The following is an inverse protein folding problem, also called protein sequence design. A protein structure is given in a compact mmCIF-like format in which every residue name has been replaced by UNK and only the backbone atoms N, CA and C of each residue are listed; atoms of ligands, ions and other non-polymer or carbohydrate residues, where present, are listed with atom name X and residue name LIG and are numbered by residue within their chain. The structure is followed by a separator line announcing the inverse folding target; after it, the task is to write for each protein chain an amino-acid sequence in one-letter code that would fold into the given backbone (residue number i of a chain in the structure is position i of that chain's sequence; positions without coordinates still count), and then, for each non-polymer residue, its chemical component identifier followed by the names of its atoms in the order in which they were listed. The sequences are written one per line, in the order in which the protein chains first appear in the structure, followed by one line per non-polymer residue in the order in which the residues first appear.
data_IF_260009508768
#
_entry.id   IF_260009508768
#
_cell.length_a   1.000
_cell.length_b   1.000
_cell.length_c   1.000
_cell.angle_alpha   90.00
_cell.angle_beta   90.00
_cell.angle_gamma   90.00
#
_symmetry.space_group_name_H-M   'P 1'
#
loop_
_entity.id
_entity.type
_entity.pdbx_description
1 polymer ?
#
# COMPACT_ATOMS: atom_id res chain seq x y z
N UNK A 1 -4.93 30.52 -7.28
CA UNK A 1 -4.85 29.25 -6.84
C UNK A 1 -5.23 27.79 -6.84
N UNK A 2 -5.84 27.84 -8.25
CA UNK A 2 -6.61 26.76 -8.52
C UNK A 2 -5.96 25.90 -9.20
N UNK A 3 -5.01 25.76 -9.31
CA UNK A 3 -4.08 24.98 -10.29
C UNK A 3 -3.93 23.23 -9.85
N UNK A 4 -4.25 23.30 -8.71
CA UNK A 4 -4.29 21.50 -7.91
C UNK A 4 -5.24 20.76 -8.12
N UNK A 5 -7.16 21.32 -8.58
CA UNK A 5 -8.12 20.81 -8.56
C UNK A 5 -8.11 19.47 -9.45
N UNK A 6 -7.10 19.29 -10.02
CA UNK A 6 -7.00 18.03 -11.35
C UNK A 6 -7.31 16.66 -10.33
N UNK A 7 -6.36 16.34 -9.14
CA UNK A 7 -6.43 15.31 -8.34
C UNK A 7 -6.74 16.23 -7.02
N UNK A 8 -8.14 15.72 -7.08
CA UNK A 8 -9.20 15.81 -5.99
C UNK A 8 -8.06 15.85 -4.56
N UNK A 9 -7.24 16.80 -4.02
CA UNK A 9 -6.16 16.72 -3.25
C UNK A 9 -6.74 16.84 -1.99
N UNK A 10 -6.85 15.63 -1.16
CA UNK A 10 -7.29 15.42 0.32
C UNK A 10 -5.67 15.45 1.06
N UNK A 11 -5.89 15.29 2.37
CA UNK A 11 -5.00 14.88 3.43
C UNK A 11 -4.64 13.95 3.04
N UNK A 12 -5.45 12.42 3.31
CA UNK A 12 -5.10 11.00 3.36
C UNK A 12 -4.79 10.57 1.99
N UNK A 13 -4.72 11.52 0.35
CA UNK A 13 -4.21 11.31 -1.07
C UNK A 13 -2.98 11.86 -0.73
N UNK A 14 -2.36 13.14 -0.13
CA UNK A 14 -1.16 13.31 0.17
C UNK A 14 -0.94 12.81 0.33
N UNK A 15 -0.83 12.26 1.50
CA UNK A 15 0.01 11.20 2.16
C UNK A 15 0.28 10.23 1.71
N UNK A 16 -0.88 9.42 0.91
CA UNK A 16 -0.57 7.96 0.53
C UNK A 16 0.50 7.99 -0.90
N UNK A 17 0.58 9.41 -1.48
CA UNK A 17 1.69 9.70 -2.28
C UNK A 17 2.83 9.85 -1.63
N UNK A 18 2.60 10.66 -0.84
CA UNK A 18 4.33 11.00 -0.05
C UNK A 18 4.92 9.91 0.30
N UNK A 19 4.30 8.97 0.58
CA UNK A 19 4.55 7.69 1.20
C UNK A 19 5.22 7.09 0.17
N UNK A 20 4.29 6.81 -0.97
CA UNK A 20 4.90 6.01 -2.51
C UNK A 20 6.40 6.75 -2.75
N UNK A 21 6.13 7.97 -2.80
CA UNK A 21 7.51 8.69 -3.22
C UNK A 21 8.58 8.15 -2.74
N UNK A 22 8.37 8.15 -0.98
CA UNK A 22 9.01 7.96 -0.26
C UNK A 22 9.50 6.47 -0.37
N UNK A 23 9.24 5.68 -0.39
CA UNK A 23 9.17 4.23 -0.60
C UNK A 23 9.96 4.26 -1.98
N UNK A 24 9.35 4.87 -3.31
CA UNK A 24 10.31 4.58 -4.79
C UNK A 24 11.49 5.12 -4.35
N UNK A 25 11.71 6.35 -3.55
CA UNK A 25 13.28 7.07 -3.26
C UNK A 25 13.93 6.02 -2.83
N UNK A 26 13.32 5.86 -1.49
CA UNK A 26 14.48 4.69 -0.62
C UNK A 26 14.65 3.45 -1.26
N UNK A 27 13.91 2.56 -2.12
CA UNK A 27 14.02 1.22 -2.94
C UNK A 27 15.26 1.85 -3.98
N UNK A 28 15.05 3.29 -4.82
CA UNK A 28 16.13 3.62 -5.90
C UNK A 28 18.09 4.08 -5.34
N UNK A 29 17.48 4.54 -3.87
CA UNK A 29 18.94 4.78 -2.97
C UNK A 29 19.35 3.39 -2.91
N UNK A 30 18.44 2.41 -2.19
CA UNK A 30 19.38 1.19 -1.92
C UNK A 30 19.61 -0.06 -3.25
N UNK A 31 19.18 0.16 -4.52
CA UNK A 31 19.80 -0.29 -5.65
C UNK A 31 21.03 0.46 -6.25
N UNK A 32 21.17 1.97 -5.55
CA UNK A 32 22.14 2.79 -6.46
C UNK A 32 23.07 2.51 -5.25
N UNK A 33 22.63 2.05 -3.78
CA UNK A 33 24.53 1.19 -3.36
C UNK A 33 24.49 0.06 -3.65
N UNK A 34 23.61 -0.64 -3.39
CA UNK A 34 23.85 -2.77 -2.97
C UNK A 34 22.98 -3.09 -4.11
N UNK A 35 24.41 -3.62 -5.33
CA UNK A 35 23.70 -3.98 -6.79
C UNK A 35 22.78 -5.49 -6.57
N UNK A 36 21.80 -5.34 -6.97
CA UNK A 36 20.39 -6.02 -7.44
C UNK A 36 21.31 -7.31 -7.48
N UNK A 37 20.89 -8.30 -6.55
CA UNK A 37 21.28 -10.07 -6.81
C UNK A 37 19.66 -10.80 -7.10
N UNK A 38 19.60 -11.00 -8.33
CA UNK A 38 18.30 -11.71 -8.50
C UNK A 38 18.34 -13.19 -7.78
N UNK A 39 17.04 -12.89 -7.10
CA UNK A 39 16.43 -14.63 -6.48
C UNK A 39 15.45 -15.02 -7.15
N UNK A 40 15.15 -16.54 -6.94
CA UNK A 40 14.54 -17.11 -7.62
C UNK A 40 13.65 -17.55 -6.53
N UNK A 41 12.69 -16.68 -6.06
CA UNK A 41 11.58 -17.14 -5.38
C UNK A 41 10.38 -18.45 -5.57
N UNK A 42 9.45 -18.77 -4.76
CA UNK A 42 8.52 -19.70 -5.48
C UNK A 42 7.69 -19.26 -6.31
N UNK A 43 7.82 -18.30 -6.82
CA UNK A 43 7.19 -17.85 -8.11
C UNK A 43 8.07 -18.58 -9.52
N UNK A 44 9.24 -19.01 -9.24
CA UNK A 44 10.17 -19.76 -9.68
C UNK A 44 10.39 -18.52 -10.91
N UNK A 45 10.25 -17.09 -10.75
CA UNK A 45 11.18 -16.94 -11.81
C UNK A 45 12.33 -15.32 -10.68
N UNK A 46 13.23 -15.13 -11.53
CA UNK A 46 14.30 -14.33 -11.32
C UNK A 46 13.31 -12.88 -10.86
N UNK A 47 13.43 -12.90 -9.49
CA UNK A 47 12.67 -11.14 -9.28
C UNK A 47 14.16 -10.66 -8.30
N UNK A 48 13.65 -9.05 -8.56
CA UNK A 48 14.72 -7.88 -7.97
C UNK A 48 14.20 -7.77 -7.02
N UNK A 49 14.52 -6.24 -6.07
CA UNK A 49 13.61 -6.07 -4.70
C UNK A 49 12.82 -4.89 -5.17
N UNK A 50 13.07 -4.54 -6.20
CA UNK A 50 12.11 -3.35 -7.00
C UNK A 50 10.87 -4.15 -7.57
N UNK A 51 10.98 -5.16 -8.40
CA UNK A 51 9.62 -6.23 -8.51
C UNK A 51 8.47 -6.49 -7.49
N UNK A 52 9.42 -6.96 -6.38
CA UNK A 52 8.61 -7.66 -4.87
C UNK A 52 7.94 -6.37 -4.55
N UNK A 53 8.58 -5.18 -4.68
CA UNK A 53 7.53 -4.32 -4.27
C UNK A 53 6.64 -3.82 -5.06
N UNK A 54 6.69 -3.85 -6.50
CA UNK A 54 5.62 -3.95 -7.02
C UNK A 54 4.84 -4.80 -7.25
N UNK A 55 5.07 -5.64 -7.07
CA UNK A 55 4.02 -7.45 -6.90
C UNK A 55 2.86 -7.10 -5.65
N UNK A 56 4.04 -6.63 -4.53
CA UNK A 56 3.23 -6.42 -3.43
C UNK A 56 2.02 -5.16 -3.35
N UNK A 57 2.31 -3.75 -4.37
CA UNK A 57 1.84 -2.49 -4.03
C UNK A 57 0.54 -3.37 -5.67
N UNK A 58 0.39 -3.94 -6.32
CA UNK A 58 -0.46 -4.40 -7.11
C UNK A 58 -1.55 -5.17 -6.10
N UNK A 59 -0.76 -6.55 -5.47
CA UNK A 59 -1.23 -7.15 -4.69
C UNK A 59 -2.40 -6.92 -3.44
N UNK A 60 -1.86 -5.35 -3.04
CA UNK A 60 -2.35 -4.74 -1.46
C UNK A 60 -3.51 -3.90 -2.87
N UNK A 61 -3.46 -3.18 -3.56
CA UNK A 61 -4.52 -2.93 -4.74
C UNK A 61 -5.85 -3.73 -4.85
N UNK A 62 -5.19 -4.97 -5.29
CA UNK A 62 -6.26 -6.29 -5.79
C UNK A 62 -6.80 -6.33 -4.12
N UNK A 63 -6.34 -6.76 -3.29
CA UNK A 63 -7.21 -7.12 -2.00
C UNK A 63 -7.89 -5.56 -1.70
N UNK A 64 -8.03 -4.60 -1.80
CA UNK A 64 -8.32 -3.89 -1.57
C UNK A 64 -9.83 -3.51 -2.35
N UNK A 65 -9.38 -3.86 -3.41
CA UNK A 65 -10.58 -3.46 -4.37
C UNK A 65 -11.05 -4.64 -4.05
N UNK A 66 -11.13 -5.96 -4.31
CA UNK A 66 -11.98 -7.56 -3.46
C UNK A 66 -12.46 -6.71 -2.30
N UNK A 67 -11.89 -6.19 -1.59
CA UNK A 67 -12.34 -6.28 0.07
C UNK A 67 -13.77 -5.41 0.10
N UNK A 68 -13.50 -4.03 -0.84
CA UNK A 68 -14.70 -3.05 -1.49
C UNK A 68 -15.80 -4.16 -1.59
N UNK A 69 -15.86 -5.32 -3.17
CA UNK A 69 -16.74 -5.50 -3.88
C UNK A 69 -16.86 -6.45 -3.61
N UNK A 70 -16.74 -7.20 -1.74
CA UNK A 70 -17.36 -8.10 -1.17
C UNK A 70 -17.65 -7.80 0.64
N UNK A 71 -17.13 -6.96 0.80
CA UNK A 71 -17.30 -6.21 2.49
C UNK A 71 -17.66 -5.13 2.42
N UNK A 72 -17.87 -4.36 1.39
CA UNK A 72 -17.90 -2.72 1.24
C UNK A 72 -16.61 -1.69 2.07
N UNK A 73 -17.45 -0.62 2.48
CA UNK A 73 -16.46 0.17 3.07
C UNK A 73 -17.46 0.60 5.23
N UNK A 74 -17.98 -0.53 5.32
CA UNK A 74 -18.60 0.38 6.46
C UNK A 74 -17.83 0.23 7.64
N UNK A 75 -18.65 1.29 8.68
CA UNK A 75 -17.98 1.22 9.91
C UNK A 75 -17.55 0.30 10.64
N UNK A 76 -16.40 -0.04 11.30
CA UNK A 76 -16.39 -2.00 12.41
C UNK A 76 -17.10 -0.96 13.61
N UNK A 77 -16.31 0.40 13.52
CA UNK A 77 -16.36 1.03 15.34
C UNK A 77 -16.57 2.38 14.79
N UNK A 78 -17.54 3.06 15.73
CA UNK A 78 -17.21 4.86 16.11
C UNK A 78 -17.20 4.88 17.73
N UNK A 79 -15.50 5.33 17.54
CA UNK A 79 -14.87 6.08 18.77
C UNK A 79 -15.37 7.41 19.42
N UNK A 80 -15.79 7.60 20.64
CA UNK A 80 -16.40 8.93 20.84
C UNK A 80 -15.32 9.57 21.43
N UNK A 81 -15.08 10.18 20.05
CA UNK A 81 -13.75 11.07 19.74
C UNK A 81 -14.00 12.30 19.25
N UNK A 82 -14.18 13.37 19.19
CA UNK A 82 -15.02 13.94 18.35
C UNK A 82 -16.16 15.03 18.22
N UNK A 83 -17.52 15.62 18.31
CA UNK A 83 -18.30 15.65 18.04
C UNK A 83 -19.31 14.94 17.09
N UNK A 84 -18.63 14.21 16.26
CA UNK A 84 -19.14 13.54 15.66
C UNK A 84 -18.91 11.52 15.82
N UNK A 85 -17.57 11.78 16.44
CA UNK A 85 -17.06 10.46 17.00
C UNK A 85 -15.97 9.84 15.63
N UNK A 86 -14.94 9.07 15.55
CA UNK A 86 -13.74 8.54 14.76
C UNK A 86 -14.63 7.55 13.81
N UNK A 87 -15.34 7.51 13.04
CA UNK A 87 -15.43 5.89 12.11
C UNK A 87 -14.37 5.32 11.79
N UNK A 88 -14.18 4.34 12.82
CA UNK A 88 -13.25 3.49 12.01
C UNK A 88 -13.87 2.34 11.07
N UNK A 89 -13.45 2.55 9.45
CA UNK A 89 -13.81 1.38 8.42
C UNK A 89 -13.60 0.36 8.51
N UNK A 90 -13.88 -0.48 7.63
CA UNK A 90 -13.83 -1.60 7.19
C UNK A 90 -12.78 -2.11 6.48
N UNK A 91 -12.12 -0.74 5.93
CA UNK A 91 -10.69 -1.08 5.20
C UNK A 91 -9.38 -0.94 5.89
N UNK A 92 -9.40 -0.71 7.35
CA UNK A 92 -8.34 -0.95 8.03
C UNK A 92 -7.75 -2.46 8.32
N UNK A 93 -8.53 -3.36 8.15
CA UNK A 93 -9.09 -4.61 7.77
C UNK A 93 -8.15 -5.21 6.56
N UNK A 94 -8.34 -4.89 5.59
CA UNK A 94 -7.82 -4.40 4.11
C UNK A 94 -6.71 -4.33 4.12
N UNK A 95 -6.21 -3.46 5.08
CA UNK A 95 -4.95 -2.28 4.96
C UNK A 95 -4.30 -3.36 5.69
N UNK A 96 -4.22 -3.93 6.80
CA UNK A 96 -3.51 -5.00 7.83
C UNK A 96 -3.33 -6.26 6.93
N UNK A 97 -4.47 -7.07 5.75
CA UNK A 97 -4.18 -7.92 5.47
C UNK A 97 -3.14 -7.87 4.53
N UNK A 98 -3.17 -6.50 3.51
CA UNK A 98 -2.24 -6.34 2.35
C UNK A 98 -1.01 -5.89 2.91
N UNK A 99 -1.04 -5.63 4.07
CA UNK A 99 0.44 -5.37 5.02
C UNK A 99 1.27 -6.99 5.37
N UNK A 100 0.32 -7.48 5.86
CA UNK A 100 0.50 -9.34 5.83
C UNK A 100 1.52 -9.78 4.59
N UNK A 101 0.45 -9.55 3.66
CA UNK A 101 0.49 -10.39 2.11
C UNK A 101 2.03 -9.66 1.76
N UNK A 102 1.83 -8.57 1.94
CA UNK A 102 3.48 -7.82 1.33
C UNK A 102 4.27 -8.19 2.24
N UNK A 103 4.61 -8.10 3.21
CA UNK A 103 5.89 -8.92 4.13
C UNK A 103 5.93 -10.44 3.59
N UNK A 104 4.92 -11.07 3.67
CA UNK A 104 4.89 -12.49 2.78
C UNK A 104 5.68 -12.37 1.23
N UNK A 105 5.81 -11.42 0.82
CA UNK A 105 6.03 -11.61 -0.57
C UNK A 105 7.35 -11.04 -0.60
N UNK A 106 7.78 -10.46 0.05
CA UNK A 106 9.44 -9.94 0.51
C UNK A 106 9.90 -11.22 0.89
N UNK A 107 9.47 -12.04 1.82
CA UNK A 107 10.34 -13.08 2.02
C UNK A 107 10.18 -14.37 1.42
N UNK A 108 9.13 -14.62 0.55
CA UNK A 108 8.79 -15.92 -0.15
C UNK A 108 9.29 -16.01 -1.58
N UNK A 109 8.89 -14.66 -2.40
CA UNK A 109 9.50 -14.17 -3.76
C UNK A 109 11.10 -13.73 -3.51
#
# INVERSE_FOLDING_TARGET
MESIAWMAWTLPTAIFFVALAGTLAVMTYLAAIYPEAERVGVLRIPTTRGDRLFISLITAAVIHLMWIAFFGTDAIATLPIGEDGLEISSLWLASGISLATAVLIFRTV
#
